data_IF_018018899323
#
_entry.id   IF_018018899323
#
_cell.length_a   1.000
_cell.length_b   1.000
_cell.length_c   1.000
_cell.angle_alpha   90.00
_cell.angle_beta   90.00
_cell.angle_gamma   90.00
#
_symmetry.space_group_name_H-M   'P 1'
#
loop_
_entity.id
_entity.type
_entity.pdbx_description
1 polymer ?
#
# COMPACT_ATOMS: atom_id res chain seq x y z
N UNK A 1 -29.52 -22.24 22.10
CA UNK A 1 -28.44 -21.10 22.87
C UNK A 1 -27.62 -20.36 21.93
N UNK A 2 -27.97 -19.63 21.99
CA UNK A 2 -26.48 -18.46 20.91
C UNK A 2 -25.85 -18.06 21.66
N UNK A 3 -24.28 -18.38 21.10
CA UNK A 3 -22.90 -17.93 21.34
C UNK A 3 -23.34 -16.42 21.98
N UNK A 4 -23.35 -16.03 23.06
CA UNK A 4 -23.32 -14.46 22.68
C UNK A 4 -22.56 -13.27 22.10
N UNK A 5 -21.33 -13.96 21.80
CA UNK A 5 -20.45 -13.61 21.10
C UNK A 5 -19.97 -13.87 19.71
N UNK A 6 -21.16 -14.41 19.05
CA UNK A 6 -21.47 -14.41 17.39
C UNK A 6 -21.46 -13.52 16.55
N UNK A 7 -20.43 -12.72 16.32
CA UNK A 7 -20.99 -11.65 15.18
C UNK A 7 -21.60 -12.46 13.99
N UNK A 8 -22.91 -11.51 13.35
CA UNK A 8 -23.65 -11.38 13.04
C UNK A 8 -22.91 -11.46 11.23
N UNK A 9 -23.25 -12.77 10.20
CA UNK A 9 -22.44 -12.72 9.48
C UNK A 9 -22.87 -11.90 8.41
N UNK A 10 -23.74 -10.91 8.05
CA UNK A 10 -23.49 -9.71 7.41
C UNK A 10 -22.66 -8.59 8.06
N UNK A 11 -22.03 -8.43 8.90
CA UNK A 11 -21.18 -7.67 9.31
C UNK A 11 -19.79 -8.16 9.16
N UNK A 12 -20.07 -9.69 8.66
CA UNK A 12 -18.12 -10.24 8.60
C UNK A 12 -18.03 -10.11 6.86
N UNK A 13 -19.19 -9.99 6.53
CA UNK A 13 -18.93 -9.80 4.86
C UNK A 13 -18.48 -8.03 4.46
N UNK A 14 -19.09 -7.34 5.49
CA UNK A 14 -18.77 -6.10 5.65
C UNK A 14 -17.52 -5.60 5.41
N UNK A 15 -16.93 -5.99 6.81
CA UNK A 15 -15.00 -6.39 7.04
C UNK A 15 -14.89 -6.95 6.25
N UNK A 16 -14.57 -7.72 5.73
CA UNK A 16 -14.31 -8.54 4.51
C UNK A 16 -13.88 -7.47 3.28
N UNK A 17 -14.51 -7.09 2.70
CA UNK A 17 -14.73 -5.75 1.69
C UNK A 17 -14.12 -4.91 2.26
N UNK A 18 -13.76 -4.00 3.25
CA UNK A 18 -13.34 -3.38 3.51
C UNK A 18 -11.75 -3.32 3.86
N UNK A 19 -11.56 -4.91 4.02
CA UNK A 19 -10.18 -5.31 4.40
C UNK A 19 -9.24 -5.22 2.96
N UNK A 20 -10.39 -6.29 1.60
CA UNK A 20 -9.95 -6.64 0.57
C UNK A 20 -9.85 -5.24 -0.31
N UNK A 21 -10.71 -4.46 -0.01
CA UNK A 21 -10.55 -2.48 -0.57
C UNK A 21 -9.23 -2.15 0.08
N UNK A 22 -8.64 -2.69 0.87
CA UNK A 22 -7.48 -1.97 1.67
C UNK A 22 -6.46 -2.63 0.84
N UNK A 23 -6.35 -3.74 0.77
CA UNK A 23 -4.89 -4.41 0.27
C UNK A 23 -4.46 -3.47 -1.01
N UNK A 24 -5.88 -3.13 -2.17
CA UNK A 24 -5.72 -2.85 -2.75
C UNK A 24 -5.49 -1.48 -3.13
N UNK A 25 -5.85 -0.75 -2.02
CA UNK A 25 -5.76 1.02 -2.08
C UNK A 25 -4.61 1.28 -2.11
N UNK A 26 -4.68 2.18 -3.32
CA UNK A 26 -3.17 3.04 -4.01
C UNK A 26 -3.08 4.36 -3.14
N UNK A 27 -2.27 4.69 -2.70
CA UNK A 27 -1.54 6.68 -2.48
C UNK A 27 -0.49 7.06 -3.17
N UNK A 28 -0.43 8.55 -3.59
CA UNK A 28 0.55 9.49 -4.45
C UNK A 28 1.63 9.29 -3.02
N UNK A 29 2.80 9.00 -3.64
CA UNK A 29 4.08 8.92 -3.05
C UNK A 29 4.77 9.32 -3.32
N UNK A 30 5.82 10.31 -2.49
CA UNK A 30 6.56 11.48 -2.87
C UNK A 30 7.87 11.11 -2.06
N UNK A 31 9.14 11.16 -2.66
CA UNK A 31 10.32 11.27 -1.80
C UNK A 31 11.66 12.17 -2.70
N UNK A 32 12.52 12.21 -1.33
CA UNK A 32 13.56 13.31 -2.59
C UNK A 32 14.73 12.59 -2.80
N UNK A 33 15.28 12.41 -3.64
CA UNK A 33 16.88 11.83 -4.06
C UNK A 33 17.93 13.19 -4.00
N UNK A 34 18.56 13.15 -3.44
CA UNK A 34 19.45 14.12 -3.09
C UNK A 34 20.78 13.87 -3.50
N UNK A 35 21.11 13.77 -5.10
CA UNK A 35 22.80 13.28 -5.90
C UNK A 35 23.54 14.33 -5.24
N UNK A 36 24.80 14.25 -5.26
CA UNK A 36 26.17 15.56 -5.18
C UNK A 36 26.73 14.86 -6.60
N UNK A 37 26.56 16.17 -7.41
CA UNK A 37 27.63 16.31 -8.41
C UNK A 37 28.86 17.25 -8.07
N UNK A 38 29.99 16.14 -8.65
CA UNK A 38 30.93 16.47 -8.15
C UNK A 38 32.01 17.51 -8.65
N UNK A 39 32.74 18.45 -8.14
CA UNK A 39 32.91 19.65 -8.40
C UNK A 39 33.93 19.48 -10.15
N UNK A 40 33.70 20.32 -10.85
CA UNK A 40 34.36 20.31 -12.28
C UNK A 40 35.30 21.18 -12.28
N UNK A 41 36.73 21.55 -12.72
CA UNK A 41 37.27 22.41 -13.11
C UNK A 41 36.73 23.98 -13.13
N UNK A 42 35.62 24.01 -13.43
CA UNK A 42 34.69 25.27 -13.66
C UNK A 42 33.34 25.54 -12.75
N UNK A 43 33.31 24.42 -11.91
CA UNK A 43 31.78 24.60 -10.55
C UNK A 43 32.42 23.72 -9.63
N UNK A 44 31.76 24.58 -8.44
CA UNK A 44 31.79 23.39 -7.13
C UNK A 44 31.09 22.42 -6.90
N UNK A 45 31.09 21.61 -5.59
CA UNK A 45 29.95 20.52 -5.68
C UNK A 45 28.81 21.22 -5.60
N UNK A 46 28.30 20.73 -5.99
CA UNK A 46 26.20 21.25 -5.92
C UNK A 46 25.45 19.93 -5.76
N UNK A 47 24.49 20.42 -4.85
CA UNK A 47 23.49 19.12 -4.17
C UNK A 47 22.75 19.57 -4.96
N UNK A 48 22.15 18.23 -6.06
CA UNK A 48 21.18 18.22 -6.89
C UNK A 48 20.00 17.74 -6.20
N UNK A 49 18.63 17.89 -6.33
CA UNK A 49 17.27 17.85 -5.48
C UNK A 49 16.76 17.19 -6.37
N UNK A 50 16.27 15.96 -6.36
CA UNK A 50 15.10 15.16 -7.57
C UNK A 50 14.32 14.74 -6.59
N UNK A 51 12.91 15.23 -6.99
CA UNK A 51 11.53 14.80 -6.18
C UNK A 51 11.09 13.85 -7.25
N UNK A 52 10.75 12.33 -7.08
CA UNK A 52 10.48 11.58 -7.30
C UNK A 52 9.02 10.97 -6.84
N UNK A 53 7.91 11.36 -7.95
CA UNK A 53 6.68 10.69 -7.77
C UNK A 53 6.40 9.41 -8.00
N UNK A 54 5.45 8.39 -6.95
CA UNK A 54 5.08 7.52 -7.44
C UNK A 54 3.37 6.73 -6.98
N UNK A 55 2.94 6.12 -7.11
CA UNK A 55 2.02 5.39 -6.69
C UNK A 55 2.39 4.21 -6.12
N UNK A 56 1.89 4.06 -4.77
CA UNK A 56 2.84 3.52 -3.97
C UNK A 56 1.16 2.52 -2.75
N UNK A 57 1.32 1.03 -2.48
CA UNK A 57 0.03 0.51 -1.47
C UNK A 57 -0.35 1.77 -0.57
N UNK A 58 -1.19 1.84 -0.47
CA UNK A 58 -1.69 2.99 0.73
C UNK A 58 -1.13 2.31 2.08
N UNK A 59 -1.31 1.19 2.18
CA UNK A 59 -0.67 0.58 3.52
C UNK A 59 0.08 -0.44 3.24
N UNK A 60 1.81 -0.08 3.86
CA UNK A 60 2.77 -1.06 3.44
C UNK A 60 2.96 -2.24 3.56
N UNK A 61 1.99 -2.74 4.67
CA UNK A 61 1.83 -4.54 5.10
C UNK A 61 1.10 -5.20 4.09
N UNK A 62 0.37 -4.41 2.90
CA UNK A 62 -0.12 -5.19 2.05
C UNK A 62 1.00 -5.61 0.92
N UNK A 63 2.39 -4.92 0.74
CA UNK A 63 3.01 -5.54 0.02
C UNK A 63 3.62 -6.88 -0.05
N UNK A 64 3.29 -7.44 1.15
CA UNK A 64 3.65 -8.35 1.64
C UNK A 64 2.65 -9.49 1.27
N UNK A 65 1.88 -9.03 0.09
CA UNK A 65 0.48 -9.93 0.03
C UNK A 65 0.20 -10.13 -1.72
N UNK A 66 0.23 -11.42 -1.77
CA UNK A 66 0.24 -11.65 -3.19
C UNK A 66 -1.33 -11.19 -3.67
N UNK A 67 -1.12 -10.52 -5.13
CA UNK A 67 -2.56 -10.67 -5.64
C UNK A 67 -3.12 -12.00 -6.35
N UNK A 68 -2.69 -13.20 -6.22
CA UNK A 68 -3.09 -14.88 -6.28
C UNK A 68 -3.98 -14.78 -4.61
N UNK A 69 -3.22 -14.37 -3.67
CA UNK A 69 -3.85 -14.83 -2.00
C UNK A 69 -5.50 -13.69 -1.99
N UNK A 70 -4.99 -12.50 -2.60
CA UNK A 70 -6.19 -11.28 -2.49
C UNK A 70 -7.43 -12.41 -3.29
N UNK A 71 -6.95 -12.73 -5.00
CA UNK A 71 -7.98 -13.25 -5.34
C UNK A 71 -8.93 -14.88 -4.70
N UNK A 72 -8.13 -15.32 -3.96
CA UNK A 72 -8.69 -16.61 -3.20
C UNK A 72 -9.49 -16.36 -2.20
N UNK A 73 -8.86 -15.06 -1.25
CA UNK A 73 -9.51 -14.35 -0.14
C UNK A 73 -10.92 -13.64 -0.69
N UNK A 74 -10.54 -12.89 -1.74
CA UNK A 74 -12.09 -12.39 -2.28
C UNK A 74 -13.08 -13.39 -2.70
N UNK A 75 -12.85 -15.33 -3.73
CA UNK A 75 -13.65 -15.87 -4.32
C UNK A 75 -14.05 -16.52 -2.56
N UNK A 76 -13.09 -16.44 -1.53
CA UNK A 76 -13.89 -17.39 -0.72
C UNK A 76 -14.80 -15.92 0.49
N UNK A 77 -14.54 -14.85 0.12
CA UNK A 77 -15.30 -14.03 1.32
C UNK A 77 -16.67 -13.48 0.51
N UNK A 78 -16.20 -13.15 -0.64
CA UNK A 78 -17.78 -12.72 -1.43
C UNK A 78 -19.13 -13.48 -1.62
N UNK A 79 -18.91 -14.58 -1.39
CA UNK A 79 -20.15 -15.27 -0.78
C UNK A 79 -20.90 -15.09 0.27
#
# INVERSE_FOLDING_TARGET
>A
MTTPNAMPKKSLIAVHQHILGSLLALRPASWVHKTLVPATSTSKETVVKTTISHQELRFPFAQNVSEQNIDIAAKRWSR
#
